data_IF_907546960964
#
_entry.id   IF_907546960964
#
_cell.length_a   1.000
_cell.length_b   1.000
_cell.length_c   1.000
_cell.angle_alpha   90.00
_cell.angle_beta   90.00
_cell.angle_gamma   90.00
#
_symmetry.space_group_name_H-M   'P 1'
#
loop_
_entity.id
_entity.type
_entity.pdbx_description
1 polymer ?
#
# COMPACT_ATOMS: atom_id res chain seq x y z
N UNK A 1 -0.11 21.06 2.08
CA UNK A 1 -1.59 20.62 2.30
C UNK A 1 -1.59 18.69 2.56
N UNK A 2 -2.46 18.53 2.92
CA UNK A 2 -2.37 16.80 3.23
C UNK A 2 -2.06 16.21 1.68
N UNK A 3 -1.61 15.07 2.20
CA UNK A 3 -1.89 14.08 0.59
C UNK A 3 -3.07 13.42 0.66
N UNK A 4 -3.29 12.83 -0.83
CA UNK A 4 -5.12 12.13 -1.17
C UNK A 4 -5.20 11.37 0.39
N UNK A 5 -4.13 10.76 0.68
CA UNK A 5 -4.34 9.36 1.48
C UNK A 5 -4.58 10.10 3.04
N UNK A 6 -3.93 11.00 3.18
CA UNK A 6 -3.89 11.73 4.91
C UNK A 6 -5.39 12.23 5.10
N UNK A 7 -5.87 13.18 4.21
CA UNK A 7 -7.20 14.32 3.78
C UNK A 7 -8.43 13.10 3.77
N UNK A 8 -8.27 12.44 2.89
CA UNK A 8 -9.51 11.04 3.05
C UNK A 8 -9.37 10.38 4.66
N UNK A 9 -8.41 9.87 5.13
CA UNK A 9 -8.26 9.39 6.41
C UNK A 9 -8.89 10.18 7.62
N UNK A 10 -8.45 10.85 7.40
CA UNK A 10 -8.91 12.51 8.47
C UNK A 10 -10.57 12.84 8.56
N UNK A 11 -11.01 12.77 7.20
CA UNK A 11 -12.54 12.88 6.73
C UNK A 11 -13.70 11.41 6.71
N UNK A 12 -12.80 10.29 7.47
CA UNK A 12 -13.56 9.20 7.44
C UNK A 12 -13.79 9.35 9.10
N UNK A 13 -15.04 9.32 9.68
CA UNK A 13 -15.88 8.69 10.35
C UNK A 13 -15.58 7.29 10.82
N UNK A 14 -15.21 7.02 12.34
CA UNK A 14 -15.45 5.58 12.97
C UNK A 14 -16.68 4.91 13.35
N UNK A 15 -16.85 4.22 12.37
CA UNK A 15 -18.26 3.28 12.58
C UNK A 15 -17.83 2.27 13.15
N UNK A 16 -16.40 1.98 13.83
CA UNK A 16 -15.96 0.31 14.17
C UNK A 16 -16.87 0.25 15.74
N UNK A 17 -17.28 -0.54 16.44
CA UNK A 17 -18.45 -0.96 17.27
C UNK A 17 -17.03 -1.82 17.96
N UNK A 18 -16.08 -2.00 17.68
CA UNK A 18 -15.33 -3.08 18.45
C UNK A 18 -14.59 -1.84 19.56
N UNK A 19 -14.49 -2.61 20.91
CA UNK A 19 -13.23 -1.91 22.33
C UNK A 19 -11.83 -1.38 21.60
N UNK A 20 -11.88 -0.69 21.81
CA UNK A 20 -9.84 -0.07 22.04
C UNK A 20 -9.02 -1.29 21.75
N UNK A 21 -9.15 -2.19 22.53
CA UNK A 21 -8.35 -3.20 22.64
C UNK A 21 -8.29 -4.12 21.38
N UNK A 22 -9.21 -4.05 20.66
CA UNK A 22 -9.43 -4.97 19.84
C UNK A 22 -9.77 -3.66 18.50
N UNK A 23 -9.50 -2.85 18.31
CA UNK A 23 -9.37 -1.94 17.17
C UNK A 23 -8.50 -2.37 15.85
N UNK A 24 -9.45 -2.61 15.00
CA UNK A 24 -8.76 -3.36 13.74
C UNK A 24 -8.78 -1.95 12.29
N UNK A 25 -9.52 -0.61 12.83
CA UNK A 25 -8.97 0.43 11.86
C UNK A 25 -10.01 -0.20 10.72
N UNK A 26 -11.40 -0.44 10.62
CA UNK A 26 -11.66 -1.40 9.34
C UNK A 26 -12.08 -0.05 8.47
N UNK A 27 -12.37 1.30 8.91
CA UNK A 27 -13.08 1.82 8.66
C UNK A 27 -12.13 2.94 7.56
N UNK A 28 -10.35 2.84 8.31
CA UNK A 28 -9.29 3.29 8.01
C UNK A 28 -9.13 2.54 6.49
N UNK A 29 -8.93 1.60 7.39
CA UNK A 29 -8.53 0.17 6.01
C UNK A 29 -9.71 0.30 4.87
N UNK A 30 -10.72 0.45 4.62
CA UNK A 30 -11.40 0.55 3.73
C UNK A 30 -11.18 2.07 2.55
N UNK A 31 -11.19 2.92 3.17
CA UNK A 31 -10.95 4.45 2.54
C UNK A 31 -9.27 4.24 2.38
N UNK A 32 -8.62 3.56 2.81
CA UNK A 32 -6.98 3.66 2.11
C UNK A 32 -7.17 2.41 0.97
N UNK A 33 -7.96 1.33 1.00
CA UNK A 33 -7.92 1.04 0.06
C UNK A 33 -8.78 0.82 -0.81
N UNK A 34 -9.48 2.02 -0.89
CA UNK A 34 -9.87 2.54 -1.97
C UNK A 34 -9.15 3.24 -3.22
N UNK A 35 -8.44 3.72 -2.93
CA UNK A 35 -7.12 3.95 -3.81
C UNK A 35 -6.42 2.99 -4.56
N UNK A 36 -6.33 1.86 -4.24
CA UNK A 36 -5.45 0.87 -4.79
C UNK A 36 -4.41 1.37 -4.61
N UNK A 37 -3.24 1.40 -3.13
CA UNK A 37 -2.36 1.68 -3.09
C UNK A 37 -0.91 0.71 -3.84
N UNK A 38 -0.64 0.77 -4.59
CA UNK A 38 0.76 0.17 -5.04
C UNK A 38 1.84 0.69 -4.40
N UNK A 39 1.93 0.57 -3.32
CA UNK A 39 3.49 1.13 -3.18
C UNK A 39 4.68 0.95 -4.07
N UNK A 40 4.86 -0.14 -4.56
CA UNK A 40 5.90 -0.08 -5.28
C UNK A 40 6.22 0.76 -6.87
N UNK A 41 4.72 1.05 -7.05
CA UNK A 41 4.18 2.54 -8.13
C UNK A 41 5.03 3.30 -7.49
N UNK A 42 4.19 3.98 -6.53
CA UNK A 42 4.20 5.18 -6.01
C UNK A 42 6.05 5.85 -5.45
N UNK A 43 6.96 4.66 -5.54
CA UNK A 43 8.43 5.15 -4.87
C UNK A 43 9.35 4.44 -6.20
N UNK A 44 8.94 3.62 -7.16
CA UNK A 44 9.92 3.68 -8.38
C UNK A 44 11.24 2.72 -8.05
N UNK A 45 11.09 1.54 -7.59
CA UNK A 45 12.79 1.52 -7.18
C UNK A 45 13.45 1.30 -8.30
N UNK A 46 14.53 1.85 -7.88
CA UNK A 46 15.43 2.40 -8.83
C UNK A 46 16.92 1.66 -8.10
N UNK A 47 17.16 0.69 -8.55
CA UNK A 47 18.27 -0.14 -8.24
C UNK A 47 19.36 0.00 -9.32
N UNK A 48 20.25 1.58 -8.54
CA UNK A 48 21.32 1.92 -9.50
C UNK A 48 22.51 0.91 -10.17
N UNK A 49 22.62 1.15 -11.34
CA UNK A 49 23.71 0.69 -11.99
C UNK A 49 24.16 1.70 -13.00
N UNK A 50 25.64 2.15 -12.94
CA UNK A 50 25.65 3.32 -13.81
C UNK A 50 26.02 2.87 -15.30
N UNK A 51 25.81 3.35 -16.08
CA UNK A 51 25.82 3.42 -17.98
C UNK A 51 24.48 2.83 -18.51
N UNK A 52 23.26 3.76 -19.11
CA UNK A 52 22.47 3.47 -19.29
C UNK A 52 21.76 2.39 -19.99
N UNK A 53 22.03 1.05 -19.09
CA UNK A 53 21.34 -0.32 -18.96
C UNK A 53 20.61 -0.47 -17.56
N UNK A 54 19.50 -0.01 -17.43
CA UNK A 54 18.71 -0.17 -15.98
C UNK A 54 18.61 -1.82 -15.91
N UNK A 55 18.82 -2.79 -14.57
CA UNK A 55 18.14 -3.80 -14.86
C UNK A 55 17.13 -4.29 -14.38
N UNK A 56 16.18 -4.13 -15.32
CA UNK A 56 14.14 -4.36 -14.62
C UNK A 56 14.63 -5.59 -13.93
N UNK A 57 14.13 -5.72 -12.59
CA UNK A 57 14.67 -6.56 -11.60
C UNK A 57 12.87 -7.30 -12.05
N UNK A 58 12.54 -8.28 -12.34
CA UNK A 58 11.00 -8.53 -12.28
C UNK A 58 10.67 -9.75 -11.05
N UNK A 59 10.82 -8.81 -10.26
CA UNK A 59 10.13 -9.37 -8.73
C UNK A 59 8.58 -9.14 -8.94
N UNK A 60 7.62 -10.70 -8.63
CA UNK A 60 6.38 -10.20 -8.39
C UNK A 60 6.05 -10.64 -6.59
N UNK A 61 5.89 -9.26 -6.58
CA UNK A 61 5.36 -8.93 -4.61
C UNK A 61 3.89 -9.16 -5.26
N UNK A 62 3.00 -10.91 -5.21
CA UNK A 62 1.81 -10.59 -4.29
C UNK A 62 1.75 -10.71 -3.15
N UNK A 63 1.17 -10.61 -2.12
CA UNK A 63 1.34 -10.57 -0.47
C UNK A 63 0.46 -11.80 -0.98
N UNK A 64 -0.50 -12.56 -1.15
CA UNK A 64 -1.13 -13.29 -1.46
C UNK A 64 -1.28 -14.54 -2.47
N UNK A 65 0.10 -14.72 -3.38
CA UNK A 65 0.87 -15.59 -3.82
C UNK A 65 1.45 -16.49 -2.56
N UNK A 66 1.09 -17.56 -2.26
CA UNK A 66 1.46 -18.42 -1.83
C UNK A 66 2.87 -19.05 -3.02
N UNK A 67 4.10 -18.84 -3.06
CA UNK A 67 5.25 -19.44 -3.87
C UNK A 67 4.62 -20.83 -4.17
N UNK A 68 3.51 -20.48 -5.61
CA UNK A 68 3.77 -21.81 -6.41
C UNK A 68 5.33 -21.82 -7.13
N UNK A 69 5.49 -22.64 -6.27
CA UNK A 69 7.12 -22.96 -6.77
C UNK A 69 7.36 -23.37 -8.43
N UNK A 70 8.56 -23.30 -8.93
CA UNK A 70 9.26 -24.00 -9.67
C UNK A 70 10.83 -23.17 -9.96
#
# INVERSE_FOLDING_TARGET
TPGPYEDAVQNTPIFEENEPENFKGIDIMRAVRSFDPCLPCGVHMYLGGGSGHGKVVRRMHSPTALPLER
#
